data_IF_544705431478
#
_entry.id   IF_544705431478
#
_cell.length_a   1.000
_cell.length_b   1.000
_cell.length_c   1.000
_cell.angle_alpha   90.00
_cell.angle_beta   90.00
_cell.angle_gamma   90.00
#
_symmetry.space_group_name_H-M   'P 1'
#
loop_
_entity.id
_entity.type
_entity.pdbx_description
1 polymer ?
#
# COMPACT_ATOMS: atom_id res chain seq x y z
N UNK A 1 6.01 16.04 3.85
CA UNK A 1 7.38 16.47 3.38
C UNK A 1 7.96 15.28 3.54
N UNK A 2 9.08 15.52 2.33
CA UNK A 2 9.94 14.66 2.37
C UNK A 2 10.94 14.62 3.31
N UNK A 3 10.75 12.73 3.91
CA UNK A 3 11.44 12.76 4.92
C UNK A 3 12.70 12.23 4.94
N UNK A 4 14.07 12.82 5.28
CA UNK A 4 15.21 11.56 5.00
C UNK A 4 15.48 10.33 5.97
N UNK A 5 15.61 9.44 5.17
CA UNK A 5 15.77 8.22 6.34
C UNK A 5 16.98 7.66 6.53
N UNK A 6 17.53 7.65 5.49
CA UNK A 6 19.40 7.81 5.19
C UNK A 6 19.85 8.09 3.97
N UNK A 7 21.08 8.47 3.93
CA UNK A 7 21.52 8.69 2.79
C UNK A 7 21.05 8.58 1.07
N UNK A 8 20.11 9.09 0.59
CA UNK A 8 19.60 9.06 -0.96
C UNK A 8 18.20 7.90 -0.54
N UNK A 9 18.08 8.29 0.30
CA UNK A 9 16.46 7.48 0.56
C UNK A 9 15.44 8.48 1.24
N UNK A 10 14.10 8.64 0.39
CA UNK A 10 13.47 9.48 2.05
C UNK A 10 11.90 8.74 1.93
N UNK A 11 10.84 9.02 2.46
CA UNK A 11 10.10 8.76 2.63
C UNK A 11 9.02 10.25 2.38
N UNK A 12 7.96 9.84 1.92
CA UNK A 12 7.32 11.12 1.85
C UNK A 12 5.91 10.62 2.53
N UNK A 13 5.79 10.96 3.90
CA UNK A 13 4.42 10.32 4.82
C UNK A 13 3.21 11.08 5.15
N UNK A 14 1.82 10.17 4.71
CA UNK A 14 0.36 11.28 5.23
C UNK A 14 0.04 11.15 6.68
N UNK A 15 0.33 11.11 7.45
CA UNK A 15 0.03 11.31 9.04
C UNK A 15 -1.00 11.40 9.39
N UNK A 16 -2.44 10.80 9.59
CA UNK A 16 -1.72 9.28 10.34
C UNK A 16 -1.83 8.21 9.66
N UNK A 17 -2.50 8.51 8.45
CA UNK A 17 -2.60 6.83 7.33
C UNK A 17 -3.75 6.76 7.39
N UNK A 18 -4.89 7.55 7.49
CA UNK A 18 -6.12 6.61 7.25
C UNK A 18 -6.51 6.22 5.69
N UNK A 19 -7.76 6.06 5.38
CA UNK A 19 -7.72 5.85 3.94
C UNK A 19 -7.97 6.51 3.30
N UNK A 20 -7.22 6.00 2.32
CA UNK A 20 -6.49 7.28 1.16
C UNK A 20 -5.22 7.91 1.46
N UNK A 21 -4.77 8.15 2.41
CA UNK A 21 -3.56 8.98 2.85
C UNK A 21 -2.56 7.88 3.11
N UNK A 22 -1.81 7.27 1.56
CA UNK A 22 -0.57 6.84 1.53
C UNK A 22 0.50 7.11 1.71
N UNK A 23 1.81 6.64 2.03
CA UNK A 23 2.96 6.51 1.86
C UNK A 23 3.62 6.62 0.26
N UNK A 24 4.60 7.08 0.23
CA UNK A 24 5.62 7.09 -1.09
C UNK A 24 6.99 7.15 -0.63
N UNK A 25 7.97 6.48 -1.48
CA UNK A 25 9.18 6.50 -1.24
C UNK A 25 9.85 7.38 -2.51
N UNK A 26 11.01 7.06 -2.20
CA UNK A 26 11.94 8.33 -2.97
C UNK A 26 13.72 7.06 -2.63
N UNK A 27 14.60 7.01 -3.82
CA UNK A 27 15.60 6.15 -3.73
C UNK A 27 16.33 7.09 -4.65
N UNK A 28 17.36 7.91 -4.66
CA UNK A 28 18.55 8.38 -5.37
C UNK A 28 19.28 7.43 -6.25
N UNK A 29 19.46 7.27 -7.35
CA UNK A 29 20.23 6.70 -8.44
C UNK A 29 21.49 7.43 -8.63
N UNK A 30 22.14 6.28 -9.52
CA UNK A 30 23.26 7.18 -10.32
C UNK A 30 22.42 7.89 -11.47
N UNK A 31 21.63 7.34 -12.05
CA UNK A 31 21.07 7.84 -13.14
C UNK A 31 19.74 8.37 -12.91
N UNK A 32 19.05 8.96 -11.55
CA UNK A 32 17.97 9.20 -11.56
C UNK A 32 17.23 8.96 -10.07
N UNK A 33 15.88 9.03 -10.21
CA UNK A 33 15.20 8.79 -9.44
C UNK A 33 14.67 7.51 -9.34
N UNK A 34 14.28 6.71 -8.39
CA UNK A 34 13.24 5.68 -8.49
C UNK A 34 12.06 5.84 -7.54
N UNK A 35 10.70 6.65 -7.76
CA UNK A 35 10.12 6.65 -6.88
C UNK A 35 9.16 5.13 -6.66
N UNK A 36 8.74 4.80 -5.20
CA UNK A 36 7.99 4.12 -4.62
C UNK A 36 6.24 4.31 -4.35
N UNK A 37 5.61 3.79 -5.33
CA UNK A 37 3.82 4.45 -5.08
C UNK A 37 3.97 6.26 -5.19
N UNK A 38 2.76 6.18 -5.72
CA UNK A 38 2.61 7.75 -6.47
C UNK A 38 1.58 8.40 -5.65
N UNK A 39 0.64 7.66 -4.64
CA UNK A 39 -0.05 8.63 -4.35
C UNK A 39 -1.33 8.60 -4.67
N UNK A 40 -2.88 8.83 -4.29
CA UNK A 40 -3.86 8.43 -5.04
C UNK A 40 -4.40 9.91 -5.91
N UNK A 41 -4.50 11.25 -5.52
CA UNK A 41 -5.42 12.00 -5.99
C UNK A 41 -4.53 13.54 -6.25
N UNK A 42 -4.79 14.40 -7.15
CA UNK A 42 -4.41 15.74 -7.79
C UNK A 42 -3.36 16.28 -6.53
N UNK A 43 -4.41 16.66 -5.16
CA UNK A 43 -3.74 17.93 -4.23
C UNK A 43 -3.03 16.64 -3.89
N UNK A 44 -2.46 15.73 -3.38
CA UNK A 44 -1.63 14.97 -2.93
C UNK A 44 -0.15 14.76 -3.54
N UNK A 45 -0.17 13.86 -4.94
CA UNK A 45 0.66 13.93 -5.96
C UNK A 45 1.40 15.39 -6.91
N UNK A 46 0.57 16.21 -6.42
CA UNK A 46 1.29 18.07 -6.64
C UNK A 46 1.62 18.24 -5.79
N UNK A 47 1.94 17.87 -4.52
CA UNK A 47 2.76 18.63 -3.29
C UNK A 47 4.11 17.31 -3.02
N UNK A 48 3.97 16.14 -3.30
CA UNK A 48 5.16 15.54 -3.21
C UNK A 48 5.62 15.71 -4.96
N UNK A 49 5.24 15.69 -6.30
CA UNK A 49 6.08 16.32 -7.04
C UNK A 49 6.78 17.70 -7.33
N UNK A 50 5.79 18.55 -6.69
CA UNK A 50 7.00 19.81 -6.14
C UNK A 50 8.26 19.33 -5.00
N UNK A 51 8.19 18.38 -4.42
CA UNK A 51 9.15 17.88 -3.48
C UNK A 51 10.06 17.23 -4.27
N UNK A 52 9.79 16.61 -5.24
CA UNK A 52 10.69 15.33 -6.15
C UNK A 52 11.74 16.35 -6.86
N UNK A 53 10.95 17.91 -7.95
CA UNK A 53 11.86 18.29 -8.51
C UNK A 53 12.67 19.52 -8.05
N UNK A 54 12.46 19.11 -6.54
CA UNK A 54 13.49 19.75 -5.42
C UNK A 54 15.25 18.91 -5.59
N UNK A 55 14.60 17.41 -5.68
CA UNK A 55 16.23 17.06 -5.51
C UNK A 55 16.92 17.01 -7.24
N UNK A 56 16.18 17.78 -8.05
CA UNK A 56 16.99 18.15 -9.09
C UNK A 56 17.35 16.62 -10.22
N UNK A 57 17.03 15.69 -10.39
CA UNK A 57 17.26 15.11 -11.00
C UNK A 57 15.52 14.13 -11.45
N UNK A 58 16.05 13.67 -12.46
CA UNK A 58 14.63 12.89 -13.70
C UNK A 58 14.36 11.57 -12.85
N UNK A 59 12.92 11.97 -12.71
CA UNK A 59 12.23 10.51 -12.15
C UNK A 59 12.39 8.95 -13.76
N UNK A 60 13.21 8.18 -13.04
CA UNK A 60 13.43 6.83 -14.33
C UNK A 60 12.52 5.86 -14.01
N UNK A 61 12.33 5.75 -13.16
CA UNK A 61 11.52 4.77 -12.57
C UNK A 61 10.39 5.03 -11.70
N UNK A 62 8.90 4.08 -11.64
CA UNK A 62 7.74 4.22 -10.66
C UNK A 62 7.84 2.57 -10.70
N UNK A 63 7.56 2.51 -9.29
CA UNK A 63 7.32 1.05 -8.78
C UNK A 63 6.71 1.06 -7.63
N UNK A 64 5.00 0.50 -7.95
CA UNK A 64 4.01 -0.09 -7.90
C UNK A 64 4.01 -0.98 -6.96
N UNK A 65 3.92 -0.71 -5.79
CA UNK A 65 3.63 -2.14 -4.56
C UNK A 65 2.75 -2.39 -4.69
N UNK A 66 1.33 -2.51 -5.05
CA UNK A 66 0.04 -3.01 -5.54
C UNK A 66 -0.64 -1.63 -6.73
N UNK A 67 -1.51 -2.36 -6.76
CA UNK A 67 -2.73 -1.65 -7.81
C UNK A 67 -4.00 -0.59 -7.46
N UNK A 68 -3.85 -0.62 -6.07
CA UNK A 68 -4.88 0.56 -5.24
C UNK A 68 -4.53 1.74 -6.20
N UNK A 69 -5.59 2.47 -6.02
CA UNK A 69 -6.02 3.83 -6.58
C UNK A 69 -4.79 4.54 -5.44
N UNK A 70 -5.21 4.81 -4.50
CA UNK A 70 -4.31 5.41 -3.20
C UNK A 70 -2.78 5.46 -3.36
N UNK A 71 -2.42 4.46 -4.31
CA UNK A 71 -0.95 3.79 -4.46
C UNK A 71 -0.43 4.31 -6.04
N UNK A 72 -1.30 4.05 -6.68
CA UNK A 72 -1.06 4.32 -8.16
C UNK A 72 -1.54 5.56 -9.32
N UNK A 73 -2.42 6.18 -8.38
CA UNK A 73 -3.26 7.34 -8.81
C UNK A 73 -2.31 8.16 -9.31
N UNK A 74 -1.45 8.92 -8.85
CA UNK A 74 -0.36 9.71 -9.55
C UNK A 74 0.39 9.43 -10.43
N UNK A 75 0.41 7.73 -10.72
CA UNK A 75 1.05 7.28 -12.26
C UNK A 75 1.14 8.04 -13.71
N UNK A 76 0.16 8.91 -13.61
CA UNK A 76 0.14 9.66 -15.14
C UNK A 76 1.25 10.77 -14.85
N UNK A 77 1.44 11.39 -13.82
CA UNK A 77 2.75 12.62 -13.74
C UNK A 77 4.14 12.11 -14.32
N UNK A 78 4.36 10.59 -13.93
CA UNK A 78 5.48 10.16 -14.24
C UNK A 78 5.71 9.45 -16.02
N UNK A 79 5.23 10.74 -16.56
CA UNK A 79 5.24 10.21 -18.52
C UNK A 79 6.36 9.39 -18.90
N UNK A 80 7.55 9.65 -18.56
CA UNK A 80 8.79 9.32 -19.08
C UNK A 80 9.20 8.04 -17.97
N UNK A 81 8.66 8.22 -17.25
CA UNK A 81 9.76 6.85 -16.25
C UNK A 81 9.21 5.43 -16.74
N UNK A 82 9.62 4.47 -16.69
CA UNK A 82 9.44 3.20 -16.37
C UNK A 82 8.64 2.92 -15.13
N UNK A 83 7.46 2.12 -15.10
CA UNK A 83 6.36 1.35 -14.29
C UNK A 83 6.84 0.21 -13.97
N UNK A 84 6.98 -0.06 -13.00
CA UNK A 84 7.17 -1.47 -12.68
C UNK A 84 5.71 -1.67 -11.98
N UNK A 85 5.27 -2.98 -11.89
CA UNK A 85 4.46 -3.60 -11.00
C UNK A 85 4.01 -4.89 -10.84
N UNK A 86 3.57 -5.71 -9.96
CA UNK A 86 3.26 -7.07 -10.55
C UNK A 86 2.21 -7.67 -11.36
N UNK A 87 2.29 -8.97 -11.47
CA UNK A 87 0.88 -9.21 -12.92
C UNK A 87 -0.40 -8.81 -12.43
N UNK A 88 -0.92 -8.87 -11.28
CA UNK A 88 -1.95 -8.50 -10.92
C UNK A 88 -2.51 -6.75 -10.94
N UNK A 89 -1.06 -5.88 -10.39
CA UNK A 89 -0.57 -4.73 -10.74
C UNK A 89 -1.72 -4.45 -12.01
N UNK A 90 -0.68 -4.91 -12.68
CA UNK A 90 -0.77 -4.51 -14.48
C UNK A 90 -2.08 -4.99 -14.94
N UNK A 91 -2.89 -5.89 -14.60
CA UNK A 91 -4.10 -6.33 -14.80
C UNK A 91 -5.31 -5.79 -14.62
N UNK A 92 -4.18 -4.82 -12.98
CA UNK A 92 -5.89 -3.66 -12.58
C UNK A 92 -5.73 -2.62 -13.48
N UNK A 93 -4.97 -2.26 -13.49
CA UNK A 93 -4.25 -0.86 -14.17
C UNK A 93 -4.46 -0.64 -15.69
N UNK A 94 -4.51 -1.98 -16.04
CA UNK A 94 -5.81 -2.07 -17.76
C UNK A 94 -6.79 -1.71 -17.43
N UNK A 95 -7.78 -2.04 -16.22
CA UNK A 95 -9.27 -1.81 -16.60
C UNK A 95 -9.39 -0.31 -15.94
N UNK A 96 -10.50 0.07 -16.74
CA UNK A 96 -11.25 1.42 -16.49
C UNK A 96 -11.47 1.72 -14.60
N UNK A 97 -10.74 2.51 -14.41
CA UNK A 97 -10.88 2.90 -13.16
C UNK A 97 -12.53 3.54 -12.78
N UNK A 98 -12.88 2.66 -11.24
CA UNK A 98 -14.20 2.86 -11.14
C UNK A 98 -14.17 3.90 -10.37
N UNK A 99 -14.33 5.24 -11.13
CA UNK A 99 -14.38 5.99 -10.20
C UNK A 99 -15.92 6.38 -9.23
N UNK A 100 -16.84 6.07 -9.18
CA UNK A 100 -18.11 6.25 -8.81
C UNK A 100 -17.92 5.29 -7.57
N UNK A 101 -17.54 4.06 -7.51
CA UNK A 101 -16.93 3.72 -6.41
C UNK A 101 -15.92 4.56 -5.34
N UNK A 102 -14.83 4.72 -5.79
CA UNK A 102 -13.98 5.69 -4.91
C UNK A 102 -14.63 6.67 -4.96
N UNK A 103 -15.11 7.57 -5.59
CA UNK A 103 -16.09 8.62 -4.98
C UNK A 103 -17.14 8.37 -3.55
N UNK A 104 -17.64 7.21 -3.71
CA UNK A 104 -18.38 6.72 -2.68
C UNK A 104 -17.52 6.71 -1.50
N UNK A 105 -16.80 5.58 -1.85
CA UNK A 105 -15.75 5.10 -0.16
C UNK A 105 -14.91 6.28 -0.37
N UNK A 106 -14.69 7.21 -0.72
CA UNK A 106 -13.63 8.38 -0.30
C UNK A 106 -14.00 9.66 -0.93
N UNK A 107 -15.44 10.19 -0.05
CA UNK A 107 -16.38 11.67 -0.53
C UNK A 107 -15.23 12.58 -0.48
N UNK A 108 -14.50 12.41 0.47
CA UNK A 108 -13.87 13.73 0.72
C UNK A 108 -12.57 14.21 -0.60
N UNK A 109 -12.55 13.05 -1.30
CA UNK A 109 -11.53 13.36 -2.47
C UNK A 109 -12.44 12.91 -3.70
N UNK A 110 -14.24 13.01 -3.53
CA UNK A 110 -14.78 12.71 -4.77
C UNK A 110 -14.32 13.97 -5.91
N UNK A 111 -14.84 14.96 -5.54
CA UNK A 111 -14.11 16.01 -7.41
C UNK A 111 -12.70 15.45 -8.18
N UNK A 112 -11.71 14.83 -6.91
CA UNK A 112 -10.67 14.62 -7.47
C UNK A 112 -10.70 13.92 -8.19
N UNK A 113 -11.06 12.61 -8.14
CA UNK A 113 -11.47 11.51 -8.95
C UNK A 113 -12.01 11.68 -10.38
N UNK A 114 -12.65 12.54 -10.93
CA UNK A 114 -13.29 12.69 -11.89
C UNK A 114 -12.66 12.48 -13.20
N UNK A 115 -11.69 13.18 -13.45
CA UNK A 115 -10.54 12.86 -14.74
C UNK A 115 -9.56 12.16 -14.29
N UNK A 116 -9.37 11.53 -13.24
CA UNK A 116 -8.28 10.57 -12.76
C UNK A 116 -7.79 9.86 -13.88
N UNK A 117 -6.58 9.54 -14.26
CA UNK A 117 -5.66 8.82 -15.43
C UNK A 117 -4.74 8.16 -14.80
N UNK A 118 -4.72 7.21 -14.73
CA UNK A 118 -3.11 6.50 -14.18
C UNK A 118 -2.37 5.98 -15.58
N UNK A 119 -1.35 5.62 -15.45
CA UNK A 119 -0.11 5.20 -16.13
C UNK A 119 0.01 3.42 -16.22
N UNK A 120 -0.16 3.38 -17.52
CA UNK A 120 -0.13 1.08 -17.34
C UNK A 120 0.96 0.99 -16.58
N UNK A 121 1.13 -0.40 -16.30
CA UNK A 121 2.12 -0.77 -16.16
C UNK A 121 3.62 -1.00 -17.37
N UNK A 122 4.69 -0.71 -17.34
CA UNK A 122 5.46 -1.00 -18.61
C UNK A 122 6.25 -2.17 -18.27
N UNK A 123 6.54 -2.57 -17.27
CA UNK A 123 7.52 -3.92 -16.68
C UNK A 123 6.99 -4.53 -15.85
N UNK A 124 6.24 -5.29 -15.88
CA UNK A 124 6.11 -7.23 -15.04
C UNK A 124 7.00 -7.44 -14.18
N UNK A 125 7.02 -7.36 -12.96
CA UNK A 125 7.76 -8.06 -11.71
C UNK A 125 7.45 -9.18 -11.37
N UNK A 126 7.78 -10.61 -11.78
CA UNK A 126 7.37 -12.00 -11.01
C UNK A 126 7.93 -12.68 -10.44
N UNK A 127 9.18 -12.14 -10.10
CA UNK A 127 10.30 -12.61 -9.31
C UNK A 127 11.06 -11.15 -8.74
N UNK A 128 11.98 -12.05 -7.79
CA UNK A 128 12.80 -10.65 -6.66
C UNK A 128 13.86 -10.47 -7.86
N UNK A 129 13.96 -8.88 -8.03
CA UNK A 129 14.99 -8.42 -9.07
C UNK A 129 15.65 -7.35 -7.98
N UNK A 130 17.29 -6.95 -8.61
CA UNK A 130 17.81 -5.73 -8.64
C UNK A 130 17.80 -5.16 -9.81
N UNK A 131 16.52 -4.12 -9.50
CA UNK A 131 16.51 -2.86 -10.60
C UNK A 131 17.34 -1.91 -10.60
N UNK A 132 18.24 -1.79 -9.86
CA UNK A 132 19.34 -0.70 -10.05
C UNK A 132 20.32 -1.36 -9.06
N UNK A 133 21.42 -0.60 -8.85
CA UNK A 133 22.64 -1.71 -7.77
C UNK A 133 22.02 -0.65 -6.58
N UNK A 134 21.30 0.09 -5.88
CA UNK A 134 20.80 0.35 -4.68
C UNK A 134 18.92 -0.11 -4.25
N UNK A 135 18.52 -0.36 -5.59
CA UNK A 135 17.11 -1.26 -5.54
C UNK A 135 16.77 -2.33 -5.78
N UNK A 136 16.57 -3.73 -4.86
CA UNK A 136 15.59 -4.76 -5.18
C UNK A 136 14.46 -4.98 -5.21
N UNK A 137 13.49 -5.53 -5.85
CA UNK A 137 12.26 -5.61 -5.47
C UNK A 137 11.94 -6.90 -5.25
N UNK A 138 10.65 -6.98 -4.81
CA UNK A 138 10.45 -8.19 -4.14
C UNK A 138 9.00 -8.56 -3.57
N UNK A 139 8.92 -9.67 -5.01
CA UNK A 139 7.32 -10.47 -4.64
C UNK A 139 6.69 -11.07 -3.81
N UNK A 140 5.51 -10.14 -2.70
CA UNK A 140 5.29 -11.24 -2.12
C UNK A 140 3.83 -10.64 -1.38
N UNK A 141 3.07 -12.02 -1.46
CA UNK A 141 1.19 -12.24 -1.58
C UNK A 141 1.03 -11.42 -0.06
N UNK A 142 0.36 -10.79 0.18
CA UNK A 142 -0.71 -10.44 1.80
C UNK A 142 -2.22 -9.71 1.41
N UNK A 143 -1.62 -8.02 1.47
CA UNK A 143 -2.55 -7.42 0.99
C UNK A 143 -3.36 -7.60 -0.21
N UNK A 144 -2.74 -7.85 -1.28
CA UNK A 144 -2.94 -8.49 -2.61
C UNK A 144 -2.54 -9.96 -3.23
N UNK A 145 -3.27 -10.57 -3.62
CA UNK A 145 -2.62 -11.85 -4.02
C UNK A 145 -1.26 -11.61 -4.97
N UNK A 146 -0.68 -10.33 -5.29
CA UNK A 146 0.64 -10.33 -5.57
C UNK A 146 1.45 -8.36 -5.13
N UNK A 147 1.84 -8.25 -3.96
CA UNK A 147 2.49 -6.80 -4.10
C UNK A 147 3.91 -6.71 -4.10
N UNK A 148 4.18 -5.64 -4.11
CA UNK A 148 5.85 -5.64 -4.50
C UNK A 148 6.65 -5.09 -3.27
N UNK A 149 7.36 -5.25 -2.55
CA UNK A 149 7.90 -4.63 -1.43
C UNK A 149 9.40 -4.20 -2.46
N UNK A 150 9.97 -2.83 -1.39
CA UNK A 150 11.28 -2.20 -2.27
C UNK A 150 11.93 -2.14 -1.43
N UNK A 151 13.00 -2.92 -1.52
CA UNK A 151 14.21 -3.21 -0.66
C UNK A 151 15.97 -2.29 -1.03
N UNK A 152 15.83 -1.07 0.04
CA UNK A 152 16.91 -0.67 -0.01
C UNK A 152 18.38 -1.42 0.66
N UNK A 153 19.46 -2.10 -0.11
CA UNK A 153 20.34 -3.17 1.15
C UNK A 153 21.05 -2.16 1.46
N UNK A 154 21.83 -1.11 1.00
CA UNK A 154 23.04 -0.52 1.56
C UNK A 154 22.64 0.26 2.41
N UNK A 155 21.02 0.65 2.73
CA UNK A 155 20.33 1.85 3.92
C UNK A 155 19.77 1.22 4.82
N UNK A 156 19.42 -0.13 4.56
CA UNK A 156 18.73 -1.11 5.67
C UNK A 156 16.97 -0.60 5.66
N UNK A 157 16.48 -0.34 4.31
CA UNK A 157 15.27 0.66 4.02
C UNK A 157 14.70 -0.37 3.54
N UNK A 158 13.04 -1.20 3.91
CA UNK A 158 12.13 -1.66 3.15
C UNK A 158 11.04 -0.47 2.86
N UNK A 159 10.38 -0.03 1.76
CA UNK A 159 9.29 0.06 1.39
C UNK A 159 8.15 -0.67 1.03
N UNK A 160 7.50 -1.36 2.29
CA UNK A 160 6.17 -2.11 2.16
C UNK A 160 5.20 -2.17 1.83
N UNK A 161 4.75 -0.81 1.17
CA UNK A 161 3.57 -0.04 0.32
C UNK A 161 2.57 -1.23 1.69
N UNK A 162 1.61 -1.58 0.85
CA UNK A 162 0.20 -2.00 1.43
C UNK A 162 0.70 -3.25 2.03
N UNK A 163 1.72 -3.95 1.98
CA UNK A 163 2.02 -5.14 2.99
C UNK A 163 1.81 -4.85 4.25
N UNK A 164 1.94 -3.47 4.66
CA UNK A 164 2.06 -2.76 5.99
C UNK A 164 1.22 -1.92 6.38
N UNK A 165 0.43 -1.57 7.55
CA UNK A 165 -0.08 -0.34 7.85
C UNK A 165 0.21 -0.41 9.64
N UNK A 166 0.38 0.86 9.90
CA UNK A 166 1.17 0.72 11.51
C UNK A 166 0.41 1.95 12.00
N UNK A 167 -0.59 1.54 12.86
CA UNK A 167 -1.06 2.64 13.97
C UNK A 167 -2.72 2.59 12.96
N UNK A 168 -2.81 2.07 12.08
CA UNK A 168 -3.98 2.02 11.57
C UNK A 168 -4.64 0.91 11.03
N UNK A 169 -5.82 0.56 11.24
CA UNK A 169 -6.55 -0.50 10.89
C UNK A 169 -6.32 -1.06 9.38
N UNK A 170 -5.84 -2.07 8.29
CA UNK A 170 -5.61 -1.83 6.89
C UNK A 170 -6.58 -2.68 6.41
N UNK A 171 -6.95 -2.65 5.06
CA UNK A 171 -8.19 -3.00 4.87
C UNK A 171 -7.53 -4.44 3.53
N UNK A 172 -8.18 -5.65 4.83
CA UNK A 172 -7.95 -6.58 4.08
C UNK A 172 -9.04 -7.80 2.55
N UNK A 173 -9.53 -6.31 2.09
CA UNK A 173 -11.10 -7.03 1.05
C UNK A 173 -10.28 -7.78 0.17
N UNK A 174 -9.32 -7.90 -0.30
CA UNK A 174 -8.32 -8.77 -1.67
C UNK A 174 -7.75 -9.40 -1.32
N UNK A 175 -6.80 -9.72 0.06
CA UNK A 175 -6.05 -10.53 0.28
C UNK A 175 -6.61 -11.57 1.12
N UNK A 176 -5.47 -12.56 1.22
CA UNK A 176 -5.87 -13.17 2.45
C UNK A 176 -5.35 -13.57 4.09
N UNK A 177 -6.21 -12.66 4.67
CA UNK A 177 -5.30 -12.37 6.22
C UNK A 177 -4.53 -13.09 6.72
N UNK A 178 -5.04 -14.70 6.63
CA UNK A 178 -4.18 -15.87 7.10
C UNK A 178 -2.59 -15.67 6.21
N UNK A 179 -2.87 -15.82 5.44
CA UNK A 179 -1.17 -15.57 4.50
C UNK A 179 -0.69 -14.59 4.12
N UNK A 180 -1.58 -13.35 4.96
CA UNK A 180 -0.57 -12.53 4.92
C UNK A 180 -0.29 -12.27 6.21
N UNK A 181 -0.88 -12.52 7.44
CA UNK A 181 -0.12 -12.34 8.66
C UNK A 181 1.11 -13.71 8.44
N UNK A 182 1.16 -14.76 7.93
CA UNK A 182 2.34 -15.54 7.17
C UNK A 182 3.34 -15.28 6.46
N UNK A 183 2.82 -14.26 5.73
CA UNK A 183 4.03 -13.55 5.02
C UNK A 183 4.98 -12.91 5.65
N UNK A 184 4.17 -12.02 6.25
CA UNK A 184 4.45 -10.85 7.46
C UNK A 184 5.84 -11.40 8.11
N UNK A 185 6.33 -12.75 8.14
CA UNK A 185 7.67 -13.45 8.71
C UNK A 185 8.94 -13.11 8.00
N UNK A 186 8.35 -13.04 6.79
CA UNK A 186 9.64 -12.34 5.67
C UNK A 186 9.77 -10.71 5.73
N UNK A 187 8.90 -10.35 5.87
CA UNK A 187 8.66 -8.81 5.85
C UNK A 187 9.60 -8.18 7.23
N UNK A 188 9.38 -9.29 8.46
CA UNK A 188 10.23 -8.51 9.25
C UNK A 188 11.58 -8.67 9.31
N UNK A 189 11.88 -9.20 8.50
CA UNK A 189 13.24 -9.75 8.66
C UNK A 189 14.28 -9.24 7.19
N UNK A 190 13.22 -8.47 6.57
CA UNK A 190 13.98 -7.63 5.36
C UNK A 190 15.13 -6.58 5.60
N UNK A 191 14.54 -5.37 6.73
CA UNK A 191 15.07 -4.36 7.36
C UNK A 191 14.80 -3.77 8.07
N UNK A 192 15.65 -3.33 8.91
CA UNK A 192 15.40 -2.89 9.97
C UNK A 192 14.25 -1.33 10.26
N UNK A 193 14.26 -1.06 9.33
CA UNK A 193 13.20 0.12 9.16
C UNK A 193 12.37 0.01 7.89
N UNK A 194 11.55 0.29 8.12
CA UNK A 194 10.53 -0.40 7.79
C UNK A 194 8.96 0.82 7.16
N UNK A 195 9.10 1.47 5.83
CA UNK A 195 8.32 2.31 5.85
C UNK A 195 6.82 1.64 4.82
N UNK A 196 5.52 1.79 5.89
CA UNK A 196 4.32 1.12 5.27
C UNK A 196 4.03 2.21 4.41
N UNK A 197 2.63 1.37 4.16
CA UNK A 197 1.70 2.20 3.54
C UNK A 197 0.95 3.57 3.62
N UNK A 198 0.38 2.66 5.20
CA UNK A 198 -0.32 3.74 5.75
C UNK A 198 0.22 3.60 7.71
N UNK A 199 0.60 4.85 7.67
CA UNK A 199 0.98 5.46 9.21
C UNK A 199 2.47 5.74 8.89
N UNK A 200 3.12 5.80 10.56
CA UNK A 200 4.24 6.28 10.53
C UNK A 200 5.29 5.59 9.98
N UNK A 201 6.89 5.77 9.83
CA UNK A 201 8.27 4.37 9.82
C UNK A 201 7.61 3.82 10.79
N UNK A 202 8.32 2.43 10.76
CA UNK A 202 8.50 1.69 12.03
C UNK A 202 9.44 0.40 11.77
N UNK A 203 9.30 -0.56 12.37
CA UNK A 203 10.48 -1.36 12.30
C UNK A 203 9.78 -3.01 12.86
N UNK A 204 10.63 -4.28 12.91
CA UNK A 204 9.88 -5.43 13.13
C UNK A 204 8.81 -5.68 14.04
N UNK A 205 9.00 -4.67 15.02
CA UNK A 205 7.81 -4.88 16.33
C UNK A 205 6.39 -4.49 16.05
N UNK A 206 6.41 -3.41 15.21
CA UNK A 206 5.37 -3.23 14.49
C UNK A 206 4.67 -4.16 13.37
N UNK A 207 5.29 -4.73 12.40
CA UNK A 207 4.86 -5.59 11.82
C UNK A 207 4.62 -6.69 12.50
N UNK A 208 5.01 -7.29 13.79
CA UNK A 208 4.63 -8.02 14.64
C UNK A 208 3.13 -7.71 15.56
N UNK A 209 2.76 -6.51 15.28
CA UNK A 209 1.55 -6.14 15.85
C UNK A 209 0.99 -6.17 15.10
N UNK A 210 1.31 -5.58 13.51
CA UNK A 210 0.13 -6.39 12.29
C UNK A 210 -0.14 -7.62 12.23
N UNK A 211 0.91 -8.55 12.20
CA UNK A 211 0.56 -9.93 12.19
C UNK A 211 -0.28 -10.61 13.40
N UNK A 212 0.31 -10.26 14.77
CA UNK A 212 -0.95 -9.97 15.51
C UNK A 212 -2.52 -9.77 15.38
N UNK A 213 -2.68 -8.94 14.88
CA UNK A 213 -4.06 -8.05 14.36
C UNK A 213 -4.47 -9.02 13.80
N UNK A 214 -4.20 -9.44 12.05
CA UNK A 214 -4.16 -10.13 11.09
C UNK A 214 -4.85 -11.36 11.73
N UNK A 215 -3.84 -12.11 12.64
CA UNK A 215 -4.28 -13.66 13.20
C UNK A 215 -5.90 -13.56 14.23
N UNK A 216 -5.79 -12.39 14.86
CA UNK A 216 -6.61 -12.15 15.65
C UNK A 216 -8.04 -11.79 15.14
N UNK A 217 -8.23 -11.35 13.51
CA UNK A 217 -8.97 -11.28 12.79
C UNK A 217 -9.56 -12.89 11.92
N UNK A 218 -8.94 -13.55 11.79
CA UNK A 218 -8.72 -14.95 11.64
C UNK A 218 -9.52 -15.93 12.83
N UNK A 219 -9.03 -15.56 13.92
CA UNK A 219 -9.41 -16.24 14.72
C UNK A 219 -11.08 -16.02 15.46
N UNK A 220 -11.55 -14.83 14.97
CA UNK A 220 -12.61 -14.07 15.30
C UNK A 220 -13.74 -14.84 14.70
N UNK A 221 -13.51 -15.63 13.54
CA UNK A 221 -13.75 -16.00 12.94
C UNK A 221 -15.74 -15.87 12.37
N UNK A 222 -15.39 -14.50 11.49
CA UNK A 222 -16.74 -14.17 10.83
C UNK A 222 -17.19 -13.03 12.33
N UNK A 223 -17.07 -13.47 13.69
CA UNK A 223 -17.73 -12.09 14.53
C UNK A 223 -16.98 -11.18 14.84
N UNK A 224 -16.68 -9.74 14.34
CA UNK A 224 -16.05 -8.90 14.43
C UNK A 224 -15.57 -8.40 16.53
N UNK A 225 -16.63 -9.06 16.96
CA UNK A 225 -17.08 -8.44 18.13
C UNK A 225 -16.15 -9.45 19.16
N UNK A 226 -15.66 -10.74 18.67
CA UNK A 226 -14.77 -11.60 18.77
C UNK A 226 -13.02 -11.57 18.88
N UNK A 227 -13.20 -10.48 17.84
CA UNK A 227 -11.41 -9.80 17.88
C UNK A 227 -11.06 -9.49 19.32
N UNK A 228 -9.88 -10.36 20.07
CA UNK A 228 -9.59 -10.36 21.35
C UNK A 228 -8.61 -9.29 21.36
N UNK A 229 -8.76 -8.23 22.52
CA UNK A 229 -7.82 -6.98 23.04
C UNK A 229 -6.36 -7.30 22.79
N UNK A 230 -5.98 -6.10 22.30
CA UNK A 230 -4.53 -6.30 21.86
C UNK A 230 -3.80 -4.62 21.40
N UNK A 231 -2.27 -4.82 21.32
CA UNK A 231 -1.96 -3.39 20.78
C UNK A 231 -2.69 -2.21 19.95
N UNK A 232 -3.30 -3.52 19.13
CA UNK A 232 -3.87 -2.39 17.95
C UNK A 232 -5.57 -1.74 18.45
N UNK A 233 -5.76 -1.47 20.06
CA UNK A 233 -6.94 -1.38 20.06
C UNK A 233 -6.95 -0.13 20.10
N UNK A 234 -5.70 0.93 19.85
CA UNK A 234 -5.48 2.06 19.59
C UNK A 234 -5.63 2.52 18.62
N UNK A 235 -5.71 1.43 17.41
CA UNK A 235 -5.16 2.25 16.15
C UNK A 235 -6.75 2.55 15.68
N UNK A 236 -6.16 3.95 14.51
CA UNK A 236 -7.08 3.86 13.65
C UNK A 236 -8.09 3.57 12.89
N UNK A 237 -9.38 3.62 12.28
CA UNK A 237 -10.00 3.05 11.40
C UNK A 237 -10.68 1.59 11.76
N UNK A 238 -10.74 1.19 13.22
CA UNK A 238 -11.56 0.34 13.66
C UNK A 238 -12.36 -0.29 13.12
N UNK A 239 -13.27 0.47 12.68
CA UNK A 239 -14.75 0.51 11.71
C UNK A 239 -14.13 -0.42 10.53
N UNK A 240 -12.96 -0.59 9.79
CA UNK A 240 -12.66 -1.67 9.48
C UNK A 240 -12.68 -2.85 9.89
N UNK A 241 -12.89 -3.32 10.68
CA UNK A 241 -12.87 -4.86 11.60
C UNK A 241 -13.42 -5.80 10.50
N UNK A 242 -14.71 -5.11 10.78
CA UNK A 242 -15.93 -5.94 9.85
C UNK A 242 -15.28 -6.90 8.96
N UNK A 243 -14.80 -5.63 7.91
CA UNK A 243 -14.35 -6.52 6.51
C UNK A 243 -13.38 -7.39 6.80
N UNK A 244 -12.38 -7.35 7.27
CA UNK A 244 -11.05 -8.06 7.54
C UNK A 244 -11.36 -9.33 8.58
N UNK A 245 -12.60 -9.09 9.35
CA UNK A 245 -12.82 -10.63 9.71
C UNK A 245 -13.90 -11.68 8.93
N UNK A 246 -14.45 -10.51 8.28
CA UNK A 246 -15.70 -11.23 7.25
C UNK A 246 -14.67 -12.08 5.82
N UNK A 247 -13.75 -11.03 5.54
CA UNK A 247 -13.20 -11.66 4.60
C UNK A 247 -11.66 -12.62 4.94
N UNK A 248 -11.48 -13.08 6.21
CA UNK A 248 -10.98 -14.22 6.77
C UNK A 248 -11.95 -15.36 6.89
N UNK A 249 -12.64 -15.75 7.62
CA UNK A 249 -13.84 -16.24 7.36
C UNK A 249 -14.62 -17.06 6.15
N UNK A 250 -14.90 -15.86 5.30
CA UNK A 250 -15.14 -16.21 3.32
C UNK A 250 -13.94 -17.40 3.01
N UNK A 251 -12.81 -16.95 3.26
CA UNK A 251 -11.49 -17.72 2.78
C UNK A 251 -11.60 -18.92 3.48
N UNK A 252 -11.63 -18.59 4.86
CA UNK A 252 -11.43 -20.44 5.46
C UNK A 252 -12.91 -21.48 4.93
N UNK A 253 -13.90 -20.59 4.19
CA UNK A 253 -14.98 -21.34 4.08
C UNK A 253 -15.02 -21.73 2.74
N UNK A 254 -13.87 -21.42 1.93
CA UNK A 254 -13.39 -21.35 0.54
C UNK A 254 -14.15 -20.51 -0.52
N UNK A 255 -14.97 -19.68 0.12
CA UNK A 255 -15.27 -18.58 -0.46
C UNK A 255 -14.32 -17.25 -1.19
N UNK A 256 -13.80 -17.01 -2.03
CA UNK A 256 -13.05 -16.12 -2.64
C UNK A 256 -14.01 -15.11 -3.34
N UNK A 257 -14.66 -14.32 -2.51
CA UNK A 257 -15.65 -13.06 -3.38
C UNK A 257 -15.10 -11.94 -2.33
N UNK A 258 -15.48 -10.29 -2.15
CA UNK A 258 -15.51 -9.59 -1.92
C UNK A 258 -16.37 -9.51 -0.16
N UNK A 259 -15.55 -8.79 0.68
CA UNK A 259 -16.80 -8.80 2.06
C UNK A 259 -18.15 -8.15 1.82
N UNK A 260 -19.18 -8.87 2.24
CA UNK A 260 -20.46 -7.74 1.67
C UNK A 260 -20.22 -6.93 2.62
N UNK A 261 -19.47 -6.79 3.94
CA UNK A 261 -19.40 -5.48 4.37
C UNK A 261 -18.68 -4.70 4.10
N UNK A 262 -17.47 -4.77 3.08
CA UNK A 262 -16.86 -3.27 2.23
C UNK A 262 -17.86 -3.02 1.46
N UNK A 263 -18.66 -4.03 0.83
CA UNK A 263 -19.97 -3.27 -0.25
C UNK A 263 -21.00 -2.24 0.61
N UNK A 264 -21.20 -2.76 2.33
CA UNK A 264 -21.99 -2.25 2.99
C UNK A 264 -21.26 -0.66 3.16
N UNK A 265 -19.89 -0.68 3.39
CA UNK A 265 -18.91 0.57 3.52
C UNK A 265 -19.52 1.54 2.29
N UNK A 266 -18.95 0.58 0.95
CA UNK A 266 -18.92 1.93 -0.36
C UNK A 266 -20.71 2.35 -0.28
N UNK A 267 -21.58 1.49 0.16
CA UNK A 267 -23.24 2.34 0.17
C UNK A 267 -22.87 3.44 1.01
N UNK A 268 -22.41 3.10 2.29
CA UNK A 268 -22.66 3.76 3.80
C UNK A 268 -22.10 4.85 3.28
N UNK A 269 -21.08 5.40 2.70
CA UNK A 269 -19.80 6.25 2.85
C UNK A 269 -21.01 7.43 1.01
N UNK A 270 -21.82 7.14 0.52
CA UNK A 270 -22.76 8.03 -0.51
C UNK A 270 -23.90 8.28 -0.12
N UNK A 271 -24.28 8.36 1.29
CA UNK A 271 -25.75 8.86 1.61
C UNK A 271 -25.25 10.29 2.48
#
# INVERSE_FOLDING_TARGET
>A
MLEQLAQGVHAWLQLPGGVGQTNAGVVIDEDGLTVVDTLMVPSQWHEFGAALAQLGRPVHRVVLTNGHIEFAGGTSQFRLAAVYGSPVTSLQLDQPLNVEAYRRFMPEFAAEFENLQTKPVTHVVEAAVMLTPAVEVIPIAGHTPANLAVLVPASEVLFAGGLCAFGVTPLAFQGDPAGWADALDLVAGLAPTIVPGHGPVGDESDVRELQGYLRACVAADGDPAAILPGPWDHWEARHLDPINVERASLLARGEDRVPPSMLRAIEASGS
#
